data_IF_005384079951
#
_entry.id   IF_005384079951
#
_cell.length_a   1.000
_cell.length_b   1.000
_cell.length_c   1.000
_cell.angle_alpha   90.00
_cell.angle_beta   90.00
_cell.angle_gamma   90.00
#
_symmetry.space_group_name_H-M   'P 1'
#
loop_
_entity.id
_entity.type
_entity.pdbx_description
1 polymer ?
#
# COMPACT_ATOMS: atom_id res chain seq x y z
N UNK A 1 -5.12 19.14 -38.91
CA UNK A 1 -5.54 18.68 -37.94
C UNK A 1 -4.71 18.15 -36.91
N UNK A 2 -4.17 18.49 -35.97
CA UNK A 2 -3.46 17.93 -34.55
C UNK A 2 -3.89 17.40 -33.64
N UNK A 3 -3.65 16.63 -32.85
CA UNK A 3 -4.64 15.82 -31.68
C UNK A 3 -3.72 16.25 -29.98
N UNK A 4 -4.24 17.60 -30.11
CA UNK A 4 -3.92 18.18 -28.98
C UNK A 4 -5.00 17.28 -27.93
N UNK A 5 -5.09 15.93 -27.26
CA UNK A 5 -5.73 14.65 -26.80
C UNK A 5 -4.81 14.83 -25.49
N UNK A 6 -4.57 16.00 -24.08
CA UNK A 6 -3.76 15.41 -23.17
C UNK A 6 -4.44 14.26 -22.32
N UNK A 7 -5.03 13.23 -22.85
CA UNK A 7 -5.87 12.37 -22.08
C UNK A 7 -5.43 11.59 -21.04
N UNK A 8 -4.45 11.66 -20.02
CA UNK A 8 -3.45 10.67 -19.55
C UNK A 8 -4.13 10.12 -18.23
N UNK A 9 -5.62 9.40 -18.95
CA UNK A 9 -5.83 7.85 -18.06
C UNK A 9 -5.06 7.35 -17.23
N UNK A 10 -3.72 8.08 -16.44
CA UNK A 10 -3.40 7.22 -15.27
C UNK A 10 -4.07 7.18 -14.09
N UNK A 11 -5.67 7.35 -14.23
CA UNK A 11 -6.68 7.01 -13.27
C UNK A 11 -6.18 5.47 -12.45
N UNK A 12 -5.01 4.96 -12.16
CA UNK A 12 -4.65 3.41 -11.60
C UNK A 12 -5.21 3.62 -10.18
N UNK A 13 -6.86 2.92 -10.30
CA UNK A 13 -6.86 2.51 -9.50
C UNK A 13 -7.34 2.85 -7.96
N UNK A 14 -7.55 4.05 -7.53
CA UNK A 14 -6.86 4.52 -6.23
C UNK A 14 -7.96 3.77 -4.94
N UNK A 15 -6.61 3.19 -4.39
CA UNK A 15 -7.10 2.92 -3.04
C UNK A 15 -8.24 1.46 -2.42
N UNK A 16 -8.45 0.74 -2.93
CA UNK A 16 -9.00 -0.52 -2.60
C UNK A 16 -7.69 -1.60 -2.04
N UNK A 17 -6.45 -1.46 -2.42
CA UNK A 17 -5.68 -2.02 -1.93
C UNK A 17 -5.41 -1.34 -0.91
N UNK A 18 -6.04 -2.57 0.77
CA UNK A 18 -5.89 -1.73 1.71
C UNK A 18 -4.26 -2.18 2.11
N UNK A 19 -3.31 -1.73 2.00
CA UNK A 19 -1.81 -1.71 2.34
C UNK A 19 -1.62 -1.04 3.58
N UNK A 20 -1.88 -2.30 4.55
CA UNK A 20 -1.43 -2.50 5.93
C UNK A 20 -0.32 -1.82 5.65
N UNK A 21 0.30 -1.46 6.47
CA UNK A 21 1.60 -0.02 6.77
C UNK A 21 1.63 0.17 7.88
N UNK A 22 2.70 -0.34 8.57
CA UNK A 22 3.14 -0.78 10.05
C UNK A 22 3.23 1.27 9.90
N UNK A 23 2.63 1.91 11.18
CA UNK A 23 2.20 3.03 11.64
C UNK A 23 3.58 3.56 12.01
N UNK A 24 4.62 2.66 13.02
CA UNK A 24 5.69 3.59 13.35
C UNK A 24 6.77 3.69 12.39
N UNK A 25 7.26 2.58 11.48
CA UNK A 25 8.17 1.96 10.86
C UNK A 25 8.08 3.12 9.34
N UNK A 26 6.94 3.34 8.82
CA UNK A 26 6.90 3.48 7.43
C UNK A 26 6.54 1.90 6.26
N UNK A 27 6.95 0.97 7.03
CA UNK A 27 6.97 0.10 5.87
C UNK A 27 5.64 -1.18 6.03
N UNK A 28 5.82 -1.73 4.48
CA UNK A 28 4.27 -2.03 3.78
C UNK A 28 4.73 -3.24 3.92
N UNK A 29 5.63 -3.72 4.25
CA UNK A 29 6.12 -5.55 4.20
C UNK A 29 5.83 -6.20 5.78
N UNK A 30 4.61 -6.62 5.77
CA UNK A 30 3.74 -7.09 6.82
C UNK A 30 3.42 -8.54 6.27
N UNK A 31 4.04 -9.02 7.76
CA UNK A 31 3.89 -10.83 7.73
C UNK A 31 2.57 -10.99 8.74
N UNK A 32 1.98 -12.25 8.61
CA UNK A 32 0.61 -12.65 9.05
C UNK A 32 1.51 -14.43 10.07
N UNK A 33 1.20 -14.17 11.33
CA UNK A 33 1.56 -15.31 12.15
C UNK A 33 0.64 -15.88 13.71
N UNK A 34 0.37 -16.82 13.76
CA UNK A 34 -0.23 -16.94 15.21
C UNK A 34 -1.17 -16.03 14.89
N UNK A 35 -2.02 -16.09 13.89
CA UNK A 35 -3.41 -14.69 13.50
C UNK A 35 -3.37 -13.79 13.52
N UNK A 36 -2.44 -13.35 13.97
CA UNK A 36 -1.80 -11.74 14.21
C UNK A 36 -1.08 -11.25 12.70
N UNK A 37 -1.27 -9.85 12.76
CA UNK A 37 -0.33 -9.31 11.37
C UNK A 37 1.27 -8.48 12.11
N UNK A 38 2.00 -8.76 11.76
CA UNK A 38 3.28 -7.65 12.54
C UNK A 38 4.23 -6.98 11.26
N UNK A 39 4.80 -6.30 11.48
CA UNK A 39 6.02 -5.35 10.35
C UNK A 39 7.25 -6.64 10.33
N UNK A 40 7.21 -6.81 9.31
CA UNK A 40 8.87 -7.89 9.38
C UNK A 40 9.88 -7.26 9.85
N UNK A 41 10.10 -5.61 9.12
CA UNK A 41 10.78 -4.71 8.90
C UNK A 41 11.11 -4.34 10.54
N UNK A 42 10.15 -3.92 11.89
CA UNK A 42 10.10 -3.65 12.88
C UNK A 42 10.06 -4.68 13.94
N UNK A 43 9.41 -5.79 14.10
CA UNK A 43 8.70 -6.99 14.93
C UNK A 43 7.58 -6.23 15.55
N UNK A 44 6.93 -5.19 15.17
CA UNK A 44 5.88 -4.87 16.00
C UNK A 44 4.45 -5.04 15.33
N UNK A 45 3.89 -5.86 16.31
CA UNK A 45 2.02 -6.10 15.64
C UNK A 45 1.63 -5.00 15.54
N UNK A 46 0.42 -5.45 14.30
CA UNK A 46 -0.08 -4.44 13.63
C UNK A 46 -1.96 -5.38 13.49
N UNK A 47 -2.51 -4.53 14.96
CA UNK A 47 -4.24 -5.42 15.11
C UNK A 47 -5.05 -4.40 13.68
#
# INVERSE_FOLDING_TARGET
>A
MAYSGNVRSLETVKSEDLIRQCSDCGSKNIEYANEEFYCRKCGLVLD
#
